data_IF_561852029798
#
_entry.id   IF_561852029798
#
_cell.length_a   1.000
_cell.length_b   1.000
_cell.length_c   1.000
_cell.angle_alpha   90.00
_cell.angle_beta   90.00
_cell.angle_gamma   90.00
#
_symmetry.space_group_name_H-M   'P 1'
#
loop_
_entity.id
_entity.type
_entity.pdbx_description
1 polymer ?
#
# COMPACT_ATOMS: atom_id res chain seq x y z
N UNK A 1 18.91 -4.86 13.77
CA UNK A 1 19.91 -3.16 13.15
C UNK A 1 19.47 -2.70 12.19
N UNK A 2 19.43 -1.15 12.54
CA UNK A 2 18.84 -0.03 11.98
C UNK A 2 19.14 0.24 10.60
N UNK A 3 18.70 0.28 9.74
CA UNK A 3 18.81 0.47 7.93
C UNK A 3 19.66 1.62 7.56
N UNK A 4 20.87 1.01 6.98
CA UNK A 4 22.18 1.80 6.84
C UNK A 4 21.08 2.82 5.83
N UNK A 5 21.28 4.22 6.37
CA UNK A 5 21.01 4.99 6.16
C UNK A 5 21.87 5.53 4.38
N UNK A 6 23.17 5.31 3.96
CA UNK A 6 24.05 5.17 3.33
C UNK A 6 23.60 4.27 1.87
N UNK A 7 23.27 3.35 2.63
CA UNK A 7 23.26 2.04 1.73
C UNK A 7 21.87 2.09 0.89
N UNK A 8 20.80 2.49 1.64
CA UNK A 8 19.78 2.78 1.58
C UNK A 8 19.53 4.08 0.09
N UNK A 9 20.13 4.97 0.91
CA UNK A 9 20.38 6.05 -0.26
C UNK A 9 20.84 6.00 -2.03
N UNK A 10 21.87 5.07 -1.67
CA UNK A 10 22.55 4.58 -3.17
C UNK A 10 21.63 3.13 -3.92
N UNK A 11 20.38 2.36 -2.95
CA UNK A 11 19.51 1.96 -3.75
C UNK A 11 18.50 2.56 -4.03
N UNK A 12 17.87 3.66 -3.51
CA UNK A 12 17.24 4.63 -3.54
C UNK A 12 17.27 5.32 -5.27
N UNK A 13 19.16 6.13 -5.42
CA UNK A 13 18.92 6.36 -6.38
C UNK A 13 19.23 5.26 -7.62
N UNK A 14 19.65 4.47 -7.50
CA UNK A 14 20.13 3.23 -8.52
C UNK A 14 18.43 2.88 -9.07
N UNK A 15 17.08 3.18 -8.31
CA UNK A 15 16.07 2.51 -8.58
C UNK A 15 15.72 3.74 -9.27
N UNK A 16 15.61 5.01 -9.05
CA UNK A 16 15.43 5.98 -9.78
C UNK A 16 16.14 6.13 -11.09
N UNK A 17 17.20 5.85 -10.96
CA UNK A 17 17.81 6.11 -12.57
C UNK A 17 17.03 5.00 -13.20
N UNK A 18 16.65 3.52 -13.11
CA UNK A 18 16.37 2.97 -13.54
C UNK A 18 14.71 2.49 -14.19
N UNK A 19 13.96 3.58 -12.82
CA UNK A 19 12.51 3.54 -13.27
C UNK A 19 12.19 4.89 -13.37
N UNK A 20 12.89 5.54 -13.40
CA UNK A 20 12.20 7.30 -13.27
C UNK A 20 11.56 7.74 -12.20
N UNK A 21 11.29 9.17 -11.98
CA UNK A 21 10.35 9.48 -11.13
C UNK A 21 8.68 8.80 -10.95
N UNK A 22 8.19 8.66 -10.20
CA UNK A 22 6.73 7.62 -10.58
C UNK A 22 6.00 9.06 -11.00
N UNK A 23 4.82 8.89 -11.68
CA UNK A 23 3.82 10.14 -11.74
C UNK A 23 3.69 9.97 -10.10
N UNK A 24 2.53 11.41 -10.13
CA UNK A 24 2.26 12.21 -8.40
C UNK A 24 1.44 11.31 -8.39
N UNK A 25 1.16 11.09 -7.36
CA UNK A 25 -0.47 10.04 -6.53
C UNK A 25 -1.47 11.17 -7.26
N UNK A 26 -2.84 10.46 -7.16
CA UNK A 26 -3.74 10.74 -7.83
C UNK A 26 -4.70 11.32 -7.21
N UNK A 27 -4.37 11.53 -5.30
CA UNK A 27 -4.46 12.53 -4.74
C UNK A 27 -6.70 12.09 -4.70
N UNK A 28 -6.74 10.91 -4.56
CA UNK A 28 -7.97 10.20 -4.15
C UNK A 28 -8.16 10.79 -2.66
N UNK A 29 -9.79 11.29 -2.75
CA UNK A 29 -9.88 11.29 -1.33
C UNK A 29 -10.03 10.32 -0.32
N UNK A 30 -9.78 10.52 0.79
CA UNK A 30 -9.16 9.31 1.91
C UNK A 30 -9.99 7.89 2.21
N UNK A 31 -11.28 8.08 1.82
CA UNK A 31 -12.17 7.00 1.90
C UNK A 31 -12.42 6.09 0.57
N UNK A 32 -12.01 7.00 -0.40
CA UNK A 32 -12.08 6.12 -1.95
C UNK A 32 -10.53 5.34 -2.20
N UNK A 33 -9.58 5.67 -1.22
CA UNK A 33 -8.09 5.06 -1.08
C UNK A 33 -8.61 3.84 0.15
N UNK A 34 -9.13 4.15 1.15
CA UNK A 34 -9.50 2.84 1.41
C UNK A 34 -10.14 2.04 1.25
N UNK A 35 -10.97 2.42 0.32
CA UNK A 35 -11.62 1.22 -0.44
C UNK A 35 -11.06 0.55 -1.47
N UNK A 36 -10.16 1.40 -2.30
CA UNK A 36 -9.17 0.98 -3.15
C UNK A 36 -7.99 0.70 -2.79
N UNK A 37 -7.18 0.74 -1.62
CA UNK A 37 -6.61 -0.38 -1.02
C UNK A 37 -7.14 -1.71 -0.60
N UNK A 38 -8.50 -1.76 -0.05
CA UNK A 38 -9.15 -3.29 0.49
C UNK A 38 -9.29 -4.31 -0.98
N UNK A 39 -10.07 -3.36 -2.16
CA UNK A 39 -10.33 -4.02 -3.63
C UNK A 39 -8.67 -4.13 -4.19
N UNK A 40 -7.55 -3.94 -3.71
CA UNK A 40 -6.47 -3.64 -4.59
C UNK A 40 -5.88 -5.12 -4.06
N UNK A 41 -6.10 -5.92 -3.00
CA UNK A 41 -6.13 -6.98 -2.42
C UNK A 41 -6.16 -8.39 -2.94
N UNK A 42 -5.19 -9.24 -3.62
CA UNK A 42 -5.25 -10.06 -4.60
C UNK A 42 -5.78 -10.56 -5.77
N UNK A 43 -5.56 -8.76 -6.24
CA UNK A 43 -6.05 -8.86 -7.87
C UNK A 43 -4.69 -7.67 -8.29
N UNK A 44 -5.13 -7.55 -10.11
CA UNK A 44 -3.90 -6.96 -10.77
C UNK A 44 -4.82 -5.60 -10.22
N UNK A 45 -4.27 -4.42 -10.73
CA UNK A 45 -4.58 -3.32 -10.88
C UNK A 45 -4.86 -2.81 -11.84
N UNK A 46 -5.36 -2.86 -12.87
CA UNK A 46 -7.11 -3.60 -14.35
C UNK A 46 -8.12 -3.83 -13.23
N UNK A 47 -7.83 -5.33 -12.85
CA UNK A 47 -9.20 -5.51 -12.28
C UNK A 47 -9.48 -4.55 -11.02
N UNK A 48 -8.64 -4.15 -9.88
CA UNK A 48 -8.98 -3.05 -8.70
C UNK A 48 -9.89 -1.98 -9.92
N UNK A 49 -9.40 -0.84 -10.51
CA UNK A 49 -9.86 -0.16 -11.32
C UNK A 49 -11.01 -0.12 -11.67
N UNK A 50 -11.04 -1.54 -12.28
CA UNK A 50 -12.97 -1.43 -13.10
C UNK A 50 -14.04 -2.35 -11.71
N UNK A 51 -13.38 -2.96 -10.32
CA UNK A 51 -14.35 -2.89 -9.59
C UNK A 51 -14.85 -1.89 -8.87
N UNK A 52 -13.46 -0.53 -8.45
CA UNK A 52 -13.93 0.29 -7.86
C UNK A 52 -14.88 1.07 -8.98
N UNK A 53 -14.51 1.58 -10.11
CA UNK A 53 -15.57 2.30 -10.91
C UNK A 53 -17.23 1.51 -11.12
N UNK A 54 -17.25 0.06 -11.14
CA UNK A 54 -18.15 -0.37 -10.96
C UNK A 54 -19.25 -0.33 -9.38
N UNK A 55 -18.56 -0.15 -8.78
CA UNK A 55 -19.36 0.24 -7.34
C UNK A 55 -19.60 1.30 -7.06
N UNK A 56 -18.50 3.01 -7.54
CA UNK A 56 -19.03 3.87 -7.72
C UNK A 56 -20.33 4.56 -8.98
N UNK A 57 -20.12 3.44 -9.79
CA UNK A 57 -21.33 3.88 -10.68
C UNK A 57 -22.85 3.24 -9.96
N UNK A 58 -22.85 2.26 -8.94
CA UNK A 58 -23.98 1.24 -8.66
C UNK A 58 -23.83 2.26 -7.01
N UNK A 59 -23.68 2.96 -6.59
CA UNK A 59 -23.70 3.94 -5.15
C UNK A 59 -23.33 5.57 -5.14
N UNK A 60 -23.60 5.76 -5.38
CA UNK A 60 -23.30 7.87 -5.13
C UNK A 60 -22.46 7.48 -3.95
N UNK A 61 -22.97 7.15 -2.84
CA UNK A 61 -22.15 7.94 -1.31
C UNK A 61 -21.79 6.95 -0.98
N UNK A 62 -20.57 7.10 -0.20
CA UNK A 62 -20.00 5.92 0.96
C UNK A 62 -21.30 5.45 2.04
N UNK A 63 -22.07 6.55 2.14
CA UNK A 63 -23.31 5.65 3.06
C UNK A 63 -23.70 4.87 2.95
N UNK A 64 -24.33 5.00 1.41
CA UNK A 64 -25.25 4.04 0.49
C UNK A 64 -24.63 2.47 0.61
N UNK A 65 -23.01 2.29 0.53
CA UNK A 65 -21.97 1.84 0.41
C UNK A 65 -22.12 1.10 1.74
N UNK A 66 -22.09 1.56 2.67
CA UNK A 66 -22.26 1.24 3.98
C UNK A 66 -23.05 0.75 4.77
N UNK A 67 -24.56 0.98 4.07
CA UNK A 67 -25.56 0.36 4.74
C UNK A 67 -26.17 -0.29 3.28
N UNK A 68 -25.28 -0.68 2.03
CA UNK A 68 -25.95 -1.66 1.41
C UNK A 68 -25.77 -3.29 1.84
N UNK A 69 -27.07 -4.31 1.29
CA UNK A 69 -26.85 -5.69 1.32
C UNK A 69 -25.23 -6.54 0.95
N UNK A 70 -24.88 -6.84 2.10
CA UNK A 70 -23.52 -7.12 1.45
C UNK A 70 -23.45 -8.02 -0.09
N UNK A 71 -24.59 -9.13 -0.34
CA UNK A 71 -24.89 -10.00 -1.58
C UNK A 71 -25.15 -8.78 -2.45
N UNK A 72 -25.47 -7.62 -2.58
CA UNK A 72 -25.50 -6.61 -3.78
C UNK A 72 -23.87 -5.76 -3.48
N UNK A 73 -23.01 -5.55 -2.75
CA UNK A 73 -22.15 -5.05 -2.73
C UNK A 73 -21.17 -5.83 -2.79
N UNK A 74 -21.06 -7.46 -2.76
CA UNK A 74 -20.05 -8.26 -3.64
C UNK A 74 -20.48 -8.29 -4.64
N UNK A 75 -21.76 -8.58 -5.34
CA UNK A 75 -21.52 -8.17 -7.23
C UNK A 75 -21.57 -6.97 -7.66
N UNK A 76 -21.57 -5.51 -7.01
CA UNK A 76 -20.81 -4.80 -7.88
C UNK A 76 -19.55 -4.65 -7.25
N UNK A 77 -18.42 -5.52 -6.75
CA UNK A 77 -17.15 -5.31 -6.65
C UNK A 77 -16.40 -6.53 -7.13
N UNK A 78 -17.20 -7.01 -8.41
CA UNK A 78 -17.19 -8.84 -8.44
C UNK A 78 -15.62 -9.40 -9.62
N UNK A 79 -15.33 -7.85 -9.86
CA UNK A 79 -14.47 -7.63 -10.94
C UNK A 79 -13.05 -7.78 -10.07
N UNK A 80 -13.08 -7.16 -8.52
CA UNK A 80 -12.02 -7.28 -8.19
C UNK A 80 -11.30 -8.46 -7.41
N UNK A 81 -11.96 -9.97 -7.47
CA UNK A 81 -11.57 -11.07 -6.84
C UNK A 81 -12.00 -11.21 -5.67
N UNK A 82 -12.63 -12.11 -4.98
CA UNK A 82 -12.93 -12.12 -3.47
C UNK A 82 -13.48 -11.31 -2.96
N UNK A 83 -15.12 -11.14 -3.76
CA UNK A 83 -16.08 -10.51 -3.76
C UNK A 83 -16.92 -10.61 -2.10
N UNK A 84 -17.56 -11.51 -2.08
CA UNK A 84 -18.34 -11.81 -0.57
C UNK A 84 -17.17 -10.81 0.51
N UNK A 85 -16.06 -11.67 0.74
CA UNK A 85 -14.82 -11.17 1.64
C UNK A 85 -14.55 -9.46 1.75
N UNK A 86 -14.17 -8.67 0.13
CA UNK A 86 -14.09 -7.49 0.44
C UNK A 86 -15.03 -6.99 0.62
N UNK A 87 -16.42 -7.47 0.46
CA UNK A 87 -17.67 -6.42 0.62
C UNK A 87 -17.81 -6.46 2.24
N UNK A 88 -17.30 -7.79 3.05
CA UNK A 88 -17.63 -7.66 4.40
C UNK A 88 -16.68 -6.42 5.11
N UNK A 89 -15.72 -6.41 4.33
CA UNK A 89 -14.41 -5.63 5.33
C UNK A 89 -14.83 -4.38 4.72
N UNK A 90 -14.94 -3.94 3.37
CA UNK A 90 -15.65 -2.62 2.60
C UNK A 90 -16.54 -1.80 3.96
N UNK A 91 -17.41 -2.66 4.16
CA UNK A 91 -18.72 -2.01 4.82
C UNK A 91 -18.35 -2.03 6.35
N UNK A 92 -17.55 -3.16 7.06
CA UNK A 92 -17.32 -2.97 8.31
C UNK A 92 -16.54 -1.59 8.45
N UNK A 93 -15.59 -1.21 7.76
CA UNK A 93 -14.61 -0.67 7.37
C UNK A 93 -15.15 1.22 7.30
N UNK A 94 -16.47 0.73 6.73
CA UNK A 94 -16.62 2.40 6.58
C UNK A 94 -17.84 2.67 7.62
N UNK A 95 -18.55 1.63 7.98
CA UNK A 95 -19.06 1.47 9.14
C UNK A 95 -18.33 2.00 10.53
N UNK A 96 -17.26 1.66 10.57
CA UNK A 96 -16.20 1.79 11.71
C UNK A 96 -16.00 3.60 11.91
N UNK A 97 -15.52 4.03 10.20
CA UNK A 97 -15.76 5.07 10.09
C UNK A 97 -16.83 6.12 10.84
N UNK A 98 -17.51 5.49 10.40
CA UNK A 98 -19.08 6.38 11.09
C UNK A 98 -19.73 6.44 12.48
N UNK A 99 -19.35 5.18 12.80
CA UNK A 99 -19.08 4.73 14.68
C UNK A 99 -18.24 5.68 15.11
N UNK A 100 -17.14 6.69 14.49
CA UNK A 100 -16.18 7.22 15.02
C UNK A 100 -16.21 8.68 15.02
N UNK A 101 -17.63 9.11 14.75
CA UNK A 101 -18.40 10.33 14.56
C UNK A 101 -17.69 11.42 13.41
N UNK A 102 -16.70 10.54 12.46
CA UNK A 102 -16.52 10.92 11.10
C UNK A 102 -17.02 10.59 10.25
N UNK A 103 -17.64 11.81 9.06
CA UNK A 103 -18.43 11.42 8.01
C UNK A 103 -17.94 11.37 7.18
N UNK A 104 -18.19 10.45 6.03
CA UNK A 104 -17.71 9.99 4.53
C UNK A 104 -17.76 10.36 3.82
N UNK A 105 -17.40 11.85 3.60
CA UNK A 105 -16.93 12.73 2.81
C UNK A 105 -15.50 12.72 2.42
N UNK A 106 -15.26 13.66 1.13
CA UNK A 106 -14.24 14.22 0.51
C UNK A 106 -13.00 14.91 1.63
N UNK A 107 -13.77 15.14 2.69
CA UNK A 107 -12.52 16.07 3.74
C UNK A 107 -12.47 15.12 4.92
N UNK A 108 -12.72 13.94 4.76
CA UNK A 108 -12.63 13.06 6.03
C UNK A 108 -11.21 12.65 6.06
N UNK A 109 -11.10 13.07 7.49
CA UNK A 109 -9.61 12.96 8.00
C UNK A 109 -8.73 14.68 7.52
N UNK A 110 -9.17 15.86 6.70
CA UNK A 110 -8.27 16.38 6.37
C UNK A 110 -7.33 17.43 7.32
N UNK A 111 -8.25 17.43 8.53
CA UNK A 111 -7.76 18.49 9.28
C UNK A 111 -6.99 17.53 10.48
N UNK A 112 -7.44 16.66 10.45
CA UNK A 112 -6.71 15.42 11.97
C UNK A 112 -5.46 15.41 12.05
N UNK A 113 -4.77 15.69 13.37
CA UNK A 113 -3.42 15.11 13.61
C UNK A 113 -2.86 14.11 13.01
N UNK A 114 -2.02 13.59 12.90
CA UNK A 114 -1.22 12.04 12.47
C UNK A 114 -0.95 11.64 12.92
N UNK A 115 -1.09 11.39 14.64
CA UNK A 115 -0.97 10.33 15.84
C UNK A 115 -2.25 9.82 15.57
N UNK A 116 -3.15 11.05 15.58
CA UNK A 116 -5.08 10.68 16.38
C UNK A 116 -5.43 10.05 14.90
N UNK A 117 -5.39 10.19 13.75
CA UNK A 117 -5.37 9.58 12.58
C UNK A 117 -5.21 7.92 12.38
N UNK A 118 -3.68 8.31 12.77
CA UNK A 118 -2.93 6.74 12.79
C UNK A 118 -3.58 5.80 13.12
N UNK A 119 -4.24 5.96 14.72
CA UNK A 119 -4.42 5.23 15.96
C UNK A 119 -5.88 4.66 15.39
N UNK A 120 -6.43 5.74 14.95
CA UNK A 120 -8.56 5.84 14.42
C UNK A 120 -7.82 4.80 13.34
N UNK A 121 -7.21 5.29 11.92
CA UNK A 121 -7.36 4.02 11.00
C UNK A 121 -6.61 2.56 11.20
N UNK A 122 -5.62 2.32 11.99
CA UNK A 122 -5.70 0.86 12.18
C UNK A 122 -6.68 0.49 13.10
N UNK A 123 -7.21 1.10 13.58
CA UNK A 123 -8.61 0.78 15.08
C UNK A 123 -9.98 0.10 13.88
N UNK A 124 -9.54 0.78 12.79
CA UNK A 124 -10.67 0.00 11.38
C UNK A 124 -10.81 -1.10 11.41
N UNK A 125 -11.96 -1.79 11.56
CA UNK A 125 -11.97 -3.53 11.39
C UNK A 125 -11.28 -3.53 9.47
N UNK A 126 -10.21 -4.48 9.49
CA UNK A 126 -9.54 -4.67 8.35
C UNK A 126 -8.70 -3.44 7.66
N UNK A 127 -8.11 -2.68 8.42
CA UNK A 127 -7.09 -1.76 8.49
C UNK A 127 -5.98 -1.84 8.98
N UNK A 128 -4.88 -2.38 8.29
CA UNK A 128 -3.64 -3.03 8.89
C UNK A 128 -3.20 -1.57 8.34
N UNK A 129 -1.80 -1.38 9.18
CA UNK A 129 -0.74 -0.38 9.39
C UNK A 129 -0.25 0.33 7.65
N UNK A 130 0.01 -0.87 6.79
CA UNK A 130 -0.06 -1.00 5.13
C UNK A 130 -1.24 0.04 4.80
N UNK A 131 -2.30 -0.46 5.21
CA UNK A 131 -3.58 0.41 4.47
C UNK A 131 -3.59 1.78 4.59
N UNK A 132 -3.25 1.95 6.17
CA UNK A 132 -2.88 2.99 7.13
C UNK A 132 -2.13 4.08 6.63
N UNK A 133 -1.11 3.78 6.02
CA UNK A 133 0.30 4.53 5.65
C UNK A 133 -0.33 4.81 3.99
N UNK A 134 -0.78 3.63 3.14
CA UNK A 134 -1.61 4.18 2.04
C UNK A 134 -1.81 5.41 2.26
N UNK A 135 -2.97 6.19 2.93
CA UNK A 135 -4.20 6.78 2.86
C UNK A 135 -3.55 8.38 3.61
N UNK A 136 -2.53 7.74 4.13
CA UNK A 136 -1.34 9.32 4.89
C UNK A 136 -0.87 9.54 3.54
N UNK A 137 -0.02 8.28 2.50
CA UNK A 137 0.73 8.85 1.53
C UNK A 137 0.08 9.04 0.11
N UNK A 138 -1.19 8.48 0.01
CA UNK A 138 -1.02 8.96 -1.45
C UNK A 138 -2.34 9.70 -1.25
N UNK A 139 -3.78 10.09 -0.14
CA UNK A 139 -4.77 10.91 -0.37
C UNK A 139 -4.32 12.52 0.24
N UNK A 140 -3.24 12.14 1.20
CA UNK A 140 -3.17 13.30 2.67
C UNK A 140 -1.70 14.03 1.83
N UNK A 141 -0.87 13.50 1.23
CA UNK A 141 0.53 13.70 1.20
C UNK A 141 1.48 13.85 2.78
N UNK A 142 0.86 13.25 3.19
CA UNK A 142 1.41 12.63 4.50
C UNK A 142 2.51 11.73 4.32
N UNK A 143 3.72 11.84 5.20
CA UNK A 143 5.13 10.90 5.12
C UNK A 143 4.97 9.78 5.86
N UNK A 144 4.31 8.64 5.28
CA UNK A 144 4.24 7.45 5.92
C UNK A 144 4.57 6.49 4.89
N UNK A 145 5.70 5.37 5.42
CA UNK A 145 6.10 4.45 4.49
C UNK A 145 5.51 3.18 4.33
N UNK A 146 3.91 3.36 3.13
CA UNK A 146 3.61 1.84 3.27
C UNK A 146 4.53 0.29 2.66
N UNK A 147 4.43 -0.84 3.58
CA UNK A 147 4.80 -2.07 3.46
C UNK A 147 4.10 -2.71 2.22
N UNK A 148 4.03 -3.12 1.53
CA UNK A 148 3.15 -3.81 0.98
C UNK A 148 4.51 -5.47 0.54
N UNK A 149 4.03 -6.63 0.32
CA UNK A 149 4.22 -8.07 -0.34
C UNK A 149 5.60 -7.59 -1.45
N UNK A 150 5.82 -6.49 -2.24
CA UNK A 150 7.09 -6.59 -3.03
C UNK A 150 8.26 -5.79 -1.97
N UNK A 151 7.52 -4.86 -1.46
CA UNK A 151 8.43 -3.87 -0.81
C UNK A 151 8.95 -4.74 0.26
N UNK A 152 8.56 -5.32 1.48
CA UNK A 152 8.93 -6.36 1.95
C UNK A 152 10.04 -7.39 1.24
N UNK A 153 9.51 -8.25 0.28
CA UNK A 153 10.55 -9.07 -0.21
C UNK A 153 11.86 -8.16 -0.73
N UNK A 154 11.37 -6.84 -1.20
CA UNK A 154 12.74 -6.48 -1.65
C UNK A 154 13.67 -6.09 -0.59
N UNK A 155 13.18 -5.29 0.37
CA UNK A 155 13.65 -5.23 1.41
C UNK A 155 14.34 -6.36 2.45
N UNK A 156 14.01 -7.05 2.47
CA UNK A 156 14.60 -8.56 3.06
C UNK A 156 16.16 -9.21 1.91
N UNK A 157 15.59 -9.21 0.63
CA UNK A 157 16.47 -9.91 -0.41
C UNK A 157 17.94 -9.02 -0.65
N UNK A 158 17.53 -7.74 0.00
CA UNK A 158 18.49 -6.84 0.13
C UNK A 158 19.33 -6.53 1.05
N UNK A 159 18.86 -7.53 2.06
CA UNK A 159 19.16 -7.16 3.82
C UNK A 159 19.74 -6.23 4.21
N UNK A 160 18.29 -5.12 3.85
CA UNK A 160 18.09 -3.82 4.66
C UNK A 160 17.43 -4.05 5.73
N UNK A 161 16.94 -5.06 6.32
CA UNK A 161 16.14 -5.71 7.41
C UNK A 161 16.72 -7.20 7.73
N UNK A 162 16.44 -7.52 8.64
CA UNK A 162 16.54 -8.54 9.37
C UNK A 162 15.83 -9.64 8.50
N UNK A 163 16.24 -10.72 8.08
CA UNK A 163 15.74 -12.16 7.44
C UNK A 163 14.14 -12.44 7.96
N UNK A 164 13.99 -12.53 9.49
CA UNK A 164 12.51 -12.58 10.29
C UNK A 164 11.64 -11.20 10.54
N UNK A 165 12.00 -9.70 9.79
CA UNK A 165 11.31 -9.14 10.27
C UNK A 165 9.92 -9.50 9.24
N UNK A 166 9.05 -9.33 10.27
CA UNK A 166 7.46 -9.25 9.66
C UNK A 166 7.34 -7.85 9.00
N UNK A 167 6.51 -7.71 7.82
CA UNK A 167 6.37 -6.30 7.36
C UNK A 167 5.76 -5.00 8.27
N UNK A 168 5.03 -4.95 9.44
CA UNK A 168 4.90 -4.14 10.56
C UNK A 168 6.49 -3.60 10.72
N UNK A 169 7.07 -4.19 11.35
CA UNK A 169 8.70 -3.80 11.61
C UNK A 169 9.48 -3.64 10.43
N UNK A 170 9.15 -4.06 9.33
CA UNK A 170 9.76 -2.80 8.13
C UNK A 170 9.58 -2.15 7.89
N UNK A 171 8.16 -1.63 8.02
CA UNK A 171 7.76 -0.38 7.93
C UNK A 171 8.06 0.52 8.77
N UNK A 172 8.21 0.30 10.21
CA UNK A 172 8.85 0.89 11.25
C UNK A 172 9.92 1.29 11.14
N UNK A 173 10.88 0.66 10.40
CA UNK A 173 12.46 0.77 10.31
C UNK A 173 12.38 1.72 9.04
N UNK A 174 11.71 1.84 8.18
CA UNK A 174 11.31 2.32 6.77
C UNK A 174 11.43 3.51 7.28
N UNK A 175 9.99 3.95 7.98
CA UNK A 175 9.45 5.18 8.59
C UNK A 175 10.40 6.00 9.25
N UNK A 176 11.12 5.27 10.37
CA UNK A 176 12.31 6.29 10.97
C UNK A 176 13.34 6.49 9.84
N UNK A 177 13.96 5.94 8.92
CA UNK A 177 15.20 5.81 8.44
C UNK A 177 15.14 6.62 6.76
N UNK A 178 13.64 6.61 5.72
CA UNK A 178 13.67 7.12 4.80
C UNK A 178 13.08 8.37 5.14
N UNK A 179 13.93 9.66 4.20
CA UNK A 179 13.81 10.77 4.01
C UNK A 179 12.15 11.11 3.59
N UNK A 180 11.55 11.79 4.55
CA UNK A 180 10.30 12.31 4.18
C UNK A 180 9.65 12.78 2.48
N UNK A 181 10.46 13.15 2.16
CA UNK A 181 10.18 13.49 0.29
C UNK A 181 10.51 12.54 -0.45
N UNK A 182 11.26 11.84 0.04
CA UNK A 182 12.23 10.31 -0.59
C UNK A 182 11.21 9.48 -0.80
N UNK A 183 9.94 9.13 0.41
CA UNK A 183 9.07 8.12 0.87
C UNK A 183 8.01 7.54 -0.43
N UNK A 184 7.24 8.76 -1.29
CA UNK A 184 6.56 8.07 -2.13
C UNK A 184 7.52 7.34 -3.29
N UNK A 185 8.50 8.05 -3.84
CA UNK A 185 9.04 7.72 -5.03
C UNK A 185 10.06 6.46 -4.82
N UNK A 186 10.41 5.90 -3.54
CA UNK A 186 11.08 5.02 -3.15
C UNK A 186 9.81 3.71 -2.49
N UNK A 187 9.05 4.27 -2.55
CA UNK A 187 7.65 3.22 -2.10
C UNK A 187 7.60 2.70 -3.63
N UNK A 188 6.97 3.71 -4.59
CA UNK A 188 6.80 3.12 -6.15
C UNK A 188 7.62 2.72 -6.92
N UNK A 189 9.09 2.75 -6.67
CA UNK A 189 10.38 2.32 -7.64
C UNK A 189 10.16 1.16 -6.84
N UNK A 190 10.59 0.43 -5.76
CA UNK A 190 10.45 -0.61 -5.06
C UNK A 190 10.11 -1.78 -5.54
N UNK A 191 8.09 -1.28 -5.46
CA UNK A 191 7.14 -2.18 -6.02
C UNK A 191 7.42 -2.25 -7.52
N UNK A 192 7.60 -1.44 -8.16
CA UNK A 192 8.07 -1.44 -10.00
C UNK A 192 9.27 -2.71 -9.96
N UNK A 193 10.25 -2.85 -8.97
CA UNK A 193 11.36 -2.87 -9.23
C UNK A 193 10.83 -4.70 -9.10
N UNK A 194 10.32 -5.11 -7.91
CA UNK A 194 9.41 -6.02 -7.09
C UNK A 194 8.51 -6.56 -7.84
N UNK A 195 7.83 -6.41 -9.52
CA UNK A 195 6.92 -6.60 -9.61
C UNK A 195 7.72 -7.05 -11.50
N UNK A 196 8.85 -6.15 -11.65
CA UNK A 196 9.62 -6.66 -12.88
C UNK A 196 10.76 -7.19 -12.68
N UNK A 197 11.49 -7.23 -11.60
CA UNK A 197 13.07 -7.79 -11.69
C UNK A 197 13.00 -8.61 -10.26
N UNK A 198 12.30 -8.52 -9.30
CA UNK A 198 12.86 -9.00 -7.74
C UNK A 198 12.23 -9.75 -7.31
N UNK A 199 11.06 -10.44 -8.41
CA UNK A 199 9.94 -11.38 -8.71
C UNK A 199 9.91 -12.28 -7.63
N UNK A 200 9.24 -12.78 -7.02
CA UNK A 200 8.65 -13.87 -5.84
C UNK A 200 9.54 -14.67 -6.23
N UNK A 201 9.38 -15.80 -7.69
CA UNK A 201 9.79 -17.11 -7.44
C UNK A 201 10.83 -16.54 -8.63
N UNK A 202 12.26 -17.06 -9.09
CA UNK A 202 12.93 -16.73 -10.04
C UNK A 202 13.37 -15.92 -10.06
N UNK A 203 13.54 -15.03 -9.25
CA UNK A 203 14.20 -13.63 -9.70
C UNK A 203 15.37 -13.08 -10.51
N UNK A 204 15.11 -12.15 -11.31
CA UNK A 204 15.65 -11.50 -12.67
C UNK A 204 17.09 -11.62 -12.33
N UNK A 205 17.89 -11.94 -11.51
CA UNK A 205 19.17 -11.49 -10.86
C UNK A 205 20.26 -10.84 -11.58
N UNK A 206 20.57 -11.39 -12.79
CA UNK A 206 21.11 -11.15 -13.79
C UNK A 206 21.05 -9.77 -14.34
N UNK A 207 19.61 -9.36 -14.38
CA UNK A 207 19.14 -7.83 -15.11
C UNK A 207 19.17 -6.70 -14.01
N UNK A 208 19.34 -7.57 -12.63
CA UNK A 208 19.01 -6.60 -11.74
C UNK A 208 20.55 -5.65 -11.14
N UNK A 209 19.55 -3.89 -11.42
CA UNK A 209 20.55 -2.52 -11.29
C UNK A 209 20.93 -2.71 -9.72
N UNK A 210 20.59 -3.29 -8.83
CA UNK A 210 20.37 -3.65 -7.28
C UNK A 210 21.84 -4.80 -7.20
N UNK A 211 22.25 -5.54 -8.72
CA UNK A 211 23.04 -6.72 -7.67
C UNK A 211 23.95 -6.78 -7.33
N UNK A 212 25.17 -5.56 -7.32
CA UNK A 212 26.52 -5.44 -7.29
C UNK A 212 25.75 -4.65 -5.17
N UNK A 213 24.79 -4.45 -4.93
CA UNK A 213 24.48 -3.96 -3.40
C UNK A 213 23.44 -5.19 -2.75
N UNK A 214 23.31 -6.22 -3.57
CA UNK A 214 22.34 -7.51 -2.86
C UNK A 214 22.95 -8.38 -2.41
N UNK A 215 23.09 -8.58 -1.43
CA UNK A 215 23.57 -10.24 -0.64
C UNK A 215 22.76 -11.31 -1.52
N UNK A 216 21.64 -11.05 -1.63
CA UNK A 216 20.49 -12.16 -1.76
C UNK A 216 20.16 -12.68 -1.29
N UNK A 217 19.63 -12.34 0.10
CA UNK A 217 19.30 -12.85 1.20
C UNK A 217 18.07 -14.29 1.06
N UNK A 218 17.94 -14.95 0.80
CA UNK A 218 16.92 -16.46 1.15
C UNK A 218 16.50 -16.44 -0.89
N UNK A 219 17.61 -16.18 -1.47
CA UNK A 219 17.78 -16.16 -3.08
C UNK A 219 17.99 -17.65 -3.07
N UNK A 220 17.40 -18.82 -3.94
CA UNK A 220 18.38 -19.92 -3.58
C UNK A 220 17.76 -20.42 -5.31
N UNK A 221 17.42 -20.03 -6.26
CA UNK A 221 16.99 -19.57 -7.63
C UNK A 221 16.70 -18.81 -8.08
N UNK A 222 17.85 -18.17 -9.00
CA UNK A 222 17.83 -17.15 -9.52
C UNK A 222 17.66 -16.73 -10.89
N UNK A 223 17.50 -16.47 -12.15
CA UNK A 223 17.79 -16.44 -13.67
C UNK A 223 18.76 -15.06 -13.76
#
# INVERSE_FOLDING_TARGET
>A
MPVDRRRLGAISRRLANAYGTPPPPRHLPPIDELVLTVLSQHTSDTNRDRAYADLRRRFTTWDDVADAPLPALARAIRRGGLGPTKAVRIRAMLRGVRESGVTLDERTFTGMPDPKLWDMLVALPGVGPKTAACVLLFSLDRPYFPVDTHVHRVARRLGLVSPRAGAVAVQAEFQATVPPEQMYELHMNLIRHGRAVCVALRPRCSECVLATLCPRVGVTDAR
#
